data_IF_897595794257
#
_entry.id   IF_897595794257
#
_cell.length_a   1.000
_cell.length_b   1.000
_cell.length_c   1.000
_cell.angle_alpha   90.00
_cell.angle_beta   90.00
_cell.angle_gamma   90.00
#
_symmetry.space_group_name_H-M   'P 1'
#
loop_
_entity.id
_entity.type
_entity.pdbx_description
1 polymer ?
#
# COMPACT_ATOMS: atom_id res chain seq x y z
N UNK A 1 -12.56 -7.11 -8.82
CA UNK A 1 -10.96 -7.82 -8.85
C UNK A 1 -10.71 -8.46 -9.97
N UNK A 2 -10.34 -7.18 -11.51
CA UNK A 2 -10.56 -7.44 -12.46
C UNK A 2 -9.51 -5.89 -13.00
N UNK A 3 -8.88 -6.43 -13.63
CA UNK A 3 -8.57 -5.05 -14.30
C UNK A 3 -9.54 -4.46 -15.27
N UNK A 4 -9.81 -2.89 -15.57
CA UNK A 4 -10.59 -2.49 -16.65
C UNK A 4 -10.07 -2.79 -18.22
N UNK A 5 -11.05 -3.15 -18.73
CA UNK A 5 -10.75 -3.85 -19.87
C UNK A 5 -11.06 -2.58 -20.89
N UNK A 6 -11.78 -1.47 -20.56
CA UNK A 6 -11.26 -0.16 -21.39
C UNK A 6 -9.75 0.47 -20.98
N UNK A 7 -9.44 0.71 -19.89
CA UNK A 7 -7.88 1.06 -19.50
C UNK A 7 -6.66 0.19 -19.99
N UNK A 8 -7.11 -1.30 -19.99
CA UNK A 8 -6.03 -1.79 -19.46
C UNK A 8 -6.95 -3.44 -20.69
N UNK A 9 -6.51 -3.66 -22.24
CA UNK A 9 -7.13 -3.94 -22.76
C UNK A 9 -6.88 -5.74 -23.07
N UNK A 10 -4.89 -5.63 -22.64
CA UNK A 10 -4.42 -6.39 -22.36
C UNK A 10 -3.57 -6.85 -20.95
N UNK A 11 -4.64 -6.70 -19.83
CA UNK A 11 -3.24 -7.23 -18.65
C UNK A 11 -1.98 -8.13 -18.42
N UNK A 12 -2.00 -9.12 -19.32
CA UNK A 12 -1.74 -10.15 -19.18
C UNK A 12 -0.11 -9.43 -20.02
N UNK A 13 -0.26 -9.30 -21.17
CA UNK A 13 0.87 -8.70 -22.43
C UNK A 13 1.55 -7.72 -21.17
N UNK A 14 0.88 -6.87 -21.12
CA UNK A 14 1.16 -5.49 -20.36
C UNK A 14 2.08 -5.84 -19.01
N UNK A 15 1.72 -7.21 -18.32
CA UNK A 15 2.94 -7.99 -17.13
C UNK A 15 3.75 -8.18 -17.81
N UNK A 16 3.56 -8.89 -18.86
CA UNK A 16 4.56 -9.64 -19.48
C UNK A 16 5.50 -8.63 -20.06
N UNK A 17 5.07 -7.60 -20.79
CA UNK A 17 6.23 -6.36 -21.24
C UNK A 17 7.27 -5.96 -20.22
N UNK A 18 6.58 -5.64 -19.02
CA UNK A 18 6.92 -5.09 -17.76
C UNK A 18 7.92 -5.98 -17.20
N UNK A 19 7.82 -7.36 -17.17
CA UNK A 19 8.94 -8.06 -16.53
C UNK A 19 10.23 -8.44 -18.21
N UNK A 20 9.70 -8.35 -18.83
CA UNK A 20 10.81 -8.50 -19.90
C UNK A 20 11.87 -6.77 -19.85
N UNK A 21 11.30 -5.62 -19.42
CA UNK A 21 12.02 -4.59 -19.24
C UNK A 21 12.45 -4.38 -17.87
N UNK A 22 12.52 -5.90 -17.05
CA UNK A 22 12.73 -6.26 -15.49
C UNK A 22 11.99 -4.99 -14.67
N UNK A 23 10.72 -4.57 -14.88
CA UNK A 23 10.48 -4.01 -14.36
C UNK A 23 9.00 -4.69 -13.23
N UNK A 24 8.99 -4.83 -12.09
CA UNK A 24 7.98 -5.19 -11.43
C UNK A 24 6.47 -4.47 -11.30
N UNK A 25 5.44 -5.39 -11.43
CA UNK A 25 3.94 -4.57 -10.89
C UNK A 25 3.59 -4.34 -9.64
N UNK A 26 3.21 -4.07 -8.87
CA UNK A 26 2.49 -3.89 -7.29
C UNK A 26 1.14 -3.22 -7.84
N UNK A 27 0.03 -3.54 -7.42
CA UNK A 27 -1.26 -3.49 -7.31
C UNK A 27 -1.81 -2.86 -6.25
N UNK A 28 -2.92 -1.87 -6.51
CA UNK A 28 -3.13 -1.07 -4.98
C UNK A 28 -4.56 -1.99 -4.77
N UNK A 29 -4.77 -2.45 -3.50
CA UNK A 29 -5.59 -3.57 -3.28
C UNK A 29 -6.40 -2.77 -1.65
N UNK A 30 -7.49 -3.28 -1.27
CA UNK A 30 -8.22 -2.62 -0.21
C UNK A 30 -9.05 -3.87 0.50
N UNK A 31 -8.79 -3.78 1.77
CA UNK A 31 -9.62 -4.73 2.71
C UNK A 31 -11.04 -4.62 2.65
N UNK A 32 -11.86 -3.41 1.88
CA UNK A 32 -12.79 -2.81 1.71
C UNK A 32 -13.71 -3.56 0.12
N UNK A 33 -14.60 -4.31 -0.05
CA UNK A 33 -15.07 -4.97 -1.70
C UNK A 33 -16.49 -4.27 -1.51
N UNK A 34 -16.79 -3.18 -2.46
CA UNK A 34 -17.78 -2.85 -3.31
C UNK A 34 -19.27 -3.95 -3.17
N UNK A 35 -20.23 -4.14 -2.21
CA UNK A 35 -21.40 -4.97 -1.88
C UNK A 35 -22.17 -5.06 -3.35
N UNK A 36 -21.92 -3.79 -4.39
CA UNK A 36 -22.79 -4.20 -5.47
C UNK A 36 -21.68 -4.75 -6.83
N UNK A 37 -20.94 -5.23 -6.46
CA UNK A 37 -20.13 -5.97 -7.26
C UNK A 37 -20.15 -7.32 -7.04
N UNK A 38 -19.97 -8.35 -8.20
CA UNK A 38 -19.95 -10.02 -7.96
C UNK A 38 -19.15 -10.31 -6.92
N UNK A 39 -18.22 -9.72 -6.45
CA UNK A 39 -17.37 -10.31 -5.15
C UNK A 39 -18.06 -10.18 -4.05
N UNK A 40 -18.38 -8.94 -3.94
CA UNK A 40 -19.02 -8.26 -2.99
C UNK A 40 -20.63 -8.53 -2.33
N UNK A 41 -21.05 -9.23 -3.64
CA UNK A 41 -22.86 -9.92 -3.35
C UNK A 41 -21.92 -11.02 -2.87
N UNK A 42 -21.46 -11.84 -3.10
CA UNK A 42 -21.32 -13.14 -2.63
C UNK A 42 -20.56 -13.12 -1.20
N UNK A 43 -20.04 -12.07 -0.62
CA UNK A 43 -19.15 -11.83 0.70
C UNK A 43 -19.96 -11.52 1.41
N UNK A 44 -21.43 -10.61 1.49
CA UNK A 44 -22.57 -10.54 1.98
C UNK A 44 -23.16 -11.79 2.01
N UNK A 45 -23.48 -12.26 1.25
CA UNK A 45 -24.12 -13.84 1.32
C UNK A 45 -23.60 -14.60 1.95
N UNK A 46 -22.61 -14.97 1.63
CA UNK A 46 -22.43 -15.80 2.98
C UNK A 46 -21.57 -15.00 4.22
N UNK A 47 -21.85 -13.99 4.69
CA UNK A 47 -21.56 -13.36 6.07
C UNK A 47 -20.52 -12.92 6.40
N UNK A 48 -19.46 -12.54 5.39
CA UNK A 48 -17.87 -12.54 5.09
C UNK A 48 -17.50 -10.63 5.22
N UNK A 49 -18.07 -10.14 5.63
CA UNK A 49 -17.93 -8.20 6.31
C UNK A 49 -17.89 -8.36 7.47
N UNK A 50 -17.47 -7.72 8.24
CA UNK A 50 -17.65 -7.15 9.39
C UNK A 50 -19.48 -6.31 9.65
N UNK A 51 -20.42 -6.89 10.38
CA UNK A 51 -21.38 -6.33 10.12
C UNK A 51 -21.61 -4.92 10.14
N UNK A 52 -22.68 -4.77 9.09
CA UNK A 52 -22.99 -2.96 9.25
C UNK A 52 -21.62 -2.49 8.65
N UNK A 53 -21.24 -2.81 7.82
CA UNK A 53 -19.66 -2.23 7.12
C UNK A 53 -19.38 -2.98 6.23
N UNK A 54 -18.41 -2.67 4.82
CA UNK A 54 -18.45 -3.50 3.83
C UNK A 54 -16.90 -3.81 3.86
N UNK A 55 -16.39 -3.76 4.94
CA UNK A 55 -14.68 -4.39 5.53
C UNK A 55 -14.99 -6.16 5.66
N UNK A 56 -14.11 -6.47 4.92
CA UNK A 56 -13.86 -8.15 4.90
C UNK A 56 -13.55 -8.33 6.94
N UNK A 57 -14.14 -9.52 6.95
CA UNK A 57 -13.84 -9.52 8.56
C UNK A 57 -12.35 -10.36 8.37
N UNK A 58 -10.89 -10.15 8.62
CA UNK A 58 -10.09 -11.18 8.67
C UNK A 58 -9.77 -11.58 10.10
N UNK A 59 -10.66 -11.88 10.86
CA UNK A 59 -10.22 -12.44 11.97
C UNK A 59 -10.97 -13.47 12.02
N UNK A 60 -11.59 -14.03 10.90
CA UNK A 60 -12.97 -15.13 10.18
C UNK A 60 -11.79 -15.84 9.00
N UNK A 61 -12.10 -16.96 9.31
CA UNK A 61 -11.09 -17.79 8.67
C UNK A 61 -11.45 -18.28 7.26
N UNK A 62 -13.02 -17.98 7.16
CA UNK A 62 -13.48 -18.41 5.73
C UNK A 62 -13.52 -17.19 4.91
N UNK A 63 -13.59 -15.96 5.68
CA UNK A 63 -13.82 -14.75 5.14
C UNK A 63 -12.32 -14.28 4.42
N UNK A 64 -11.38 -14.33 5.62
CA UNK A 64 -9.41 -14.48 4.80
C UNK A 64 -9.38 -14.93 3.70
N UNK A 65 -9.86 -16.35 3.57
CA UNK A 65 -9.72 -17.45 2.60
C UNK A 65 -10.27 -16.92 1.36
N UNK A 66 -11.62 -16.44 1.24
CA UNK A 66 -12.28 -15.96 0.50
C UNK A 66 -11.48 -14.77 0.15
N UNK A 67 -11.03 -13.65 0.71
CA UNK A 67 -10.33 -12.54 0.20
C UNK A 67 -8.78 -13.21 -0.26
N UNK A 68 -8.11 -14.11 -0.31
CA UNK A 68 -7.23 -14.40 -0.27
C UNK A 68 -7.05 -15.47 -2.36
N UNK A 69 -8.33 -16.19 -2.38
CA UNK A 69 -8.82 -17.14 -3.19
C UNK A 69 -9.12 -15.83 -4.10
N UNK A 70 -9.30 -15.03 -4.42
CA UNK A 70 -10.10 -14.06 -5.31
C UNK A 70 -8.67 -13.32 -5.54
N UNK A 71 -7.87 -12.56 -4.89
CA UNK A 71 -6.63 -12.57 -5.64
C UNK A 71 -5.97 -13.33 -6.20
N UNK A 72 -5.95 -14.49 -5.64
CA UNK A 72 -5.01 -15.29 -6.41
C UNK A 72 -5.63 -16.11 -7.90
N UNK A 73 -7.25 -16.52 -7.66
CA UNK A 73 -7.72 -16.80 -9.12
C UNK A 73 -7.57 -15.68 -9.96
N UNK A 74 -8.20 -14.67 -9.16
CA UNK A 74 -8.28 -13.29 -10.38
C UNK A 74 -7.20 -12.57 -11.10
N UNK A 75 -6.29 -12.76 -10.49
CA UNK A 75 -5.03 -11.73 -10.11
C UNK A 75 -3.57 -12.36 -10.29
N UNK A 76 -3.13 -13.04 -9.31
CA UNK A 76 -1.69 -13.52 -9.50
C UNK A 76 -1.17 -14.55 -10.16
N UNK A 77 -2.67 -15.48 -10.49
CA UNK A 77 -2.32 -16.73 -11.42
C UNK A 77 -2.40 -16.18 -12.84
N UNK A 78 -3.35 -15.28 -13.55
CA UNK A 78 -3.87 -14.77 -14.82
C UNK A 78 -2.39 -13.94 -15.02
N UNK A 79 -2.01 -13.39 -14.59
CA UNK A 79 -0.92 -12.03 -14.59
C UNK A 79 0.22 -12.30 -13.88
N UNK A 80 0.86 -13.01 -12.84
CA UNK A 80 1.53 -13.09 -12.63
C UNK A 80 1.91 -11.74 -11.46
N UNK A 81 1.11 -10.94 -10.66
CA UNK A 81 1.24 -10.32 -10.21
C UNK A 81 2.45 -10.10 -9.31
N UNK A 82 3.69 -8.72 -9.28
CA UNK A 82 4.53 -9.74 -8.00
C UNK A 82 4.35 -8.56 -6.61
N UNK A 83 3.66 -7.51 -6.48
CA UNK A 83 3.49 -7.06 -5.39
C UNK A 83 2.00 -6.56 -4.69
N UNK A 84 2.18 -6.24 -3.78
CA UNK A 84 0.51 -5.56 -3.30
C UNK A 84 0.45 -4.83 -2.42
N UNK A 85 -0.31 -3.88 -2.66
CA UNK A 85 -0.20 -2.01 -2.20
C UNK A 85 -1.87 -2.32 -1.47
N UNK A 86 -1.09 -2.92 -0.03
CA UNK A 86 -2.95 -2.92 0.76
C UNK A 86 -3.00 -1.25 1.58
N UNK A 87 -4.01 -0.65 1.15
CA UNK A 87 -4.15 0.33 1.42
C UNK A 87 -5.68 0.16 2.44
N UNK A 88 -5.79 1.32 3.19
CA UNK A 88 -7.11 1.54 4.18
C UNK A 88 -6.86 0.12 4.88
N UNK A 89 -5.82 0.11 5.42
CA UNK A 89 -6.05 -1.28 6.25
C UNK A 89 -6.17 -1.09 7.96
N UNK A 90 -6.48 0.29 8.22
CA UNK A 90 -6.97 0.47 10.00
C UNK A 90 -7.90 -0.57 10.25
N UNK A 91 -9.33 -0.26 9.82
CA UNK A 91 -10.02 0.22 8.65
C UNK A 91 -10.22 1.32 8.54
N UNK A 92 -10.19 1.84 7.30
CA UNK A 92 -10.35 3.35 7.18
C UNK A 92 -11.49 4.06 7.69
N UNK A 93 -11.66 5.24 8.25
CA UNK A 93 -12.84 5.78 9.05
C UNK A 93 -13.90 5.25 9.47
N UNK A 94 -13.33 4.06 10.31
CA UNK A 94 -13.91 2.79 11.12
C UNK A 94 -12.96 2.73 12.30
N UNK A 95 -13.15 2.87 13.43
CA UNK A 95 -12.42 2.51 14.55
C UNK A 95 -12.69 1.12 15.27
N UNK A 96 -13.58 0.43 14.24
CA UNK A 96 -14.27 -0.72 15.26
C UNK A 96 -15.14 -0.83 16.52
N UNK A 97 -15.51 0.51 16.77
CA UNK A 97 -16.73 0.81 17.94
C UNK A 97 -17.87 0.51 18.18
N UNK A 98 -18.31 -0.61 18.89
CA UNK A 98 -19.93 -0.72 19.00
C UNK A 98 -20.03 -1.88 17.81
N UNK A 99 -18.98 -1.96 16.93
CA UNK A 99 -18.72 -3.58 15.76
C UNK A 99 -18.66 -4.58 16.53
N UNK A 100 -19.13 -5.77 16.06
CA UNK A 100 -19.03 -7.44 15.97
C UNK A 100 -17.97 -8.23 15.35
N UNK A 101 -17.21 -8.63 15.44
CA UNK A 101 -16.28 -9.33 14.99
C UNK A 101 -16.02 -10.86 14.74
N UNK A 102 -15.88 -11.60 14.12
CA UNK A 102 -15.56 -13.48 14.52
C UNK A 102 -17.10 -13.95 14.50
N UNK A 103 -17.56 -13.39 13.39
CA UNK A 103 -19.30 -13.64 13.05
C UNK A 103 -19.96 -13.23 14.35
N UNK A 104 -19.87 -12.14 14.86
CA UNK A 104 -20.73 -11.61 15.56
C UNK A 104 -20.16 -12.31 17.19
N UNK A 105 -19.38 -12.53 17.42
CA UNK A 105 -18.89 -13.34 18.82
C UNK A 105 -18.06 -12.69 19.25
N UNK A 106 -17.16 -11.39 19.07
CA UNK A 106 -15.73 -10.44 19.63
C UNK A 106 -16.67 -9.37 19.56
N UNK A 107 -16.22 -8.27 20.30
CA UNK A 107 -15.90 -6.83 20.32
C UNK A 107 -15.16 -6.58 19.52
N UNK A 108 -15.16 -5.57 18.33
CA UNK A 108 -14.71 -5.39 17.67
C UNK A 108 -13.64 -4.04 17.71
N UNK A 109 -13.91 -3.04 18.66
CA UNK A 109 -13.11 -2.28 19.66
C UNK A 109 -11.70 -3.02 20.34
N UNK A 110 -11.90 -3.94 20.60
CA UNK A 110 -10.92 -4.76 21.31
C UNK A 110 -9.63 -5.14 20.54
N UNK A 111 -10.44 -5.26 19.35
CA UNK A 111 -9.23 -5.82 18.11
C UNK A 111 -8.61 -5.48 16.87
N UNK A 112 -9.62 -3.43 16.84
CA UNK A 112 -9.29 -3.15 16.07
C UNK A 112 -7.47 -2.87 15.39
N UNK A 113 -6.87 -2.94 16.46
CA UNK A 113 -5.42 -1.97 16.44
C UNK A 113 -4.71 -3.64 15.49
N UNK A 114 -5.25 -4.91 15.75
CA UNK A 114 -4.98 -5.86 15.15
C UNK A 114 -5.47 -6.56 13.79
N UNK A 115 -6.19 -5.70 13.39
CA UNK A 115 -6.71 -5.48 12.17
C UNK A 115 -6.38 -5.54 10.99
N UNK A 116 -4.66 -4.91 10.57
CA UNK A 116 -4.26 -4.93 9.63
C UNK A 116 -2.75 -5.92 9.63
N UNK A 117 -2.42 -6.30 10.96
CA UNK A 117 -1.62 -7.44 10.77
C UNK A 117 -2.50 -8.78 10.29
N UNK A 118 -3.94 -9.22 10.63
CA UNK A 118 -5.07 -9.93 9.91
C UNK A 118 -4.44 -9.87 8.41
N UNK A 119 -4.89 -8.52 8.02
CA UNK A 119 -4.68 -8.46 6.48
C UNK A 119 -3.74 -8.75 6.00
N UNK A 120 -2.83 -8.19 6.46
CA UNK A 120 -1.15 -8.40 5.80
C UNK A 120 -0.70 -10.20 6.01
N UNK A 121 -1.49 -10.31 7.04
CA UNK A 121 -0.80 -12.15 7.33
C UNK A 121 -1.78 -13.02 6.27
N UNK A 122 -2.63 -12.92 6.06
CA UNK A 122 -3.76 -13.16 4.91
C UNK A 122 -3.05 -13.21 3.56
N UNK A 123 -2.48 -12.18 3.04
CA UNK A 123 -1.80 -12.09 2.01
C UNK A 123 -0.47 -13.31 2.05
N UNK A 124 0.34 -12.46 2.85
CA UNK A 124 1.86 -13.56 2.91
C UNK A 124 1.47 -14.62 3.12
N UNK A 125 0.56 -15.08 3.73
CA UNK A 125 0.27 -16.52 3.75
C UNK A 125 -0.40 -17.17 2.32
N UNK A 126 -1.06 -17.08 2.10
CA UNK A 126 -1.37 -16.88 0.83
C UNK A 126 -0.74 -16.94 -0.24
N UNK A 127 0.39 -16.03 -0.22
CA UNK A 127 1.57 -16.14 -1.31
C UNK A 127 2.57 -17.21 -1.14
N UNK A 128 2.96 -17.20 0.26
CA UNK A 128 3.85 -18.62 1.04
C UNK A 128 3.24 -19.91 0.23
N UNK A 129 2.03 -19.85 0.31
CA UNK A 129 1.28 -21.39 -0.14
C UNK A 129 1.21 -21.12 -1.18
N UNK A 130 0.89 -20.33 -2.17
CA UNK A 130 0.37 -20.25 -3.50
C UNK A 130 2.05 -19.78 -4.53
N UNK A 131 2.55 -19.00 -4.15
CA UNK A 131 3.46 -18.79 -4.92
C UNK A 131 4.96 -19.14 -4.11
N UNK A 132 5.17 -19.61 -3.71
CA UNK A 132 6.55 -20.07 -2.73
C UNK A 132 7.99 -20.05 -2.81
N UNK A 133 8.05 -19.93 -4.20
CA UNK A 133 9.30 -19.44 -5.51
C UNK A 133 9.71 -17.80 -5.00
N UNK A 134 8.67 -17.21 -4.73
CA UNK A 134 8.73 -15.73 -4.76
C UNK A 134 9.14 -14.96 -3.20
N UNK A 135 9.79 -13.98 -2.73
CA UNK A 135 9.36 -13.52 -1.95
C UNK A 135 8.35 -12.54 -1.45
N UNK A 136 7.60 -12.98 -0.68
CA UNK A 136 5.95 -11.69 -0.86
C UNK A 136 6.61 -10.28 -0.55
N UNK A 137 6.04 -9.76 -1.65
CA UNK A 137 6.38 -7.92 -1.50
C UNK A 137 4.70 -7.66 -1.09
N UNK A 138 5.17 -6.90 0.31
CA UNK A 138 3.52 -6.16 0.61
C UNK A 138 4.27 -4.44 1.67
N UNK A 139 3.15 -4.01 1.06
CA UNK A 139 3.11 -2.59 1.21
C UNK A 139 2.04 -2.45 1.88
N UNK A 140 1.61 -1.56 2.57
CA UNK A 140 0.42 -1.50 3.74
C UNK A 140 0.57 -0.12 4.85
N UNK A 141 -0.44 0.79 4.53
CA UNK A 141 -0.90 1.97 5.10
C UNK A 141 -0.63 1.55 7.03
N UNK A 142 -0.55 0.38 7.09
CA UNK A 142 -0.89 0.50 8.87
C UNK A 142 -0.35 -1.19 9.24
N UNK A 143 0.06 -1.29 10.51
CA UNK A 143 0.36 -2.28 11.41
C UNK A 143 0.33 -2.13 12.59
N UNK A 144 0.64 -3.39 12.91
CA UNK A 144 0.75 -4.00 14.76
C UNK A 144 2.16 -4.55 14.96
N UNK A 145 2.38 -4.86 16.30
CA UNK A 145 3.27 -5.42 16.63
C UNK A 145 3.70 -6.64 16.34
N UNK A 146 4.23 -7.22 15.54
CA UNK A 146 4.59 -8.85 14.76
C UNK A 146 4.51 -8.76 13.38
N UNK A 147 4.09 -7.50 12.74
CA UNK A 147 4.12 -7.08 11.32
C UNK A 147 5.52 -7.22 10.79
N UNK A 148 6.91 -7.33 11.33
CA UNK A 148 7.60 -7.61 10.92
C UNK A 148 8.04 -8.90 10.24
N UNK A 149 7.33 -10.03 11.18
CA UNK A 149 7.07 -11.80 10.16
C UNK A 149 6.04 -11.95 9.04
N UNK A 150 5.79 -10.79 8.61
CA UNK A 150 5.26 -10.76 7.32
C UNK A 150 6.23 -10.13 6.25
N UNK A 151 7.03 -9.27 6.64
CA UNK A 151 8.04 -8.63 5.62
C UNK A 151 7.35 -7.37 4.99
N UNK A 152 6.04 -7.14 5.82
CA UNK A 152 5.69 -6.00 5.55
C UNK A 152 6.47 -4.76 5.02
N UNK A 153 6.38 -3.53 4.39
CA UNK A 153 7.02 -2.13 4.12
C UNK A 153 5.65 -1.38 4.51
N UNK A 154 5.61 -0.32 5.65
CA UNK A 154 4.63 0.61 6.04
C UNK A 154 5.25 1.41 5.68
N UNK A 155 4.15 2.86 5.26
CA UNK A 155 4.32 3.90 4.93
C UNK A 155 3.15 4.71 6.21
N UNK A 156 3.77 6.47 6.03
CA UNK A 156 3.17 7.42 7.08
C UNK A 156 1.79 7.62 6.70
N UNK A 157 0.82 6.75 5.65
CA UNK A 157 -0.13 7.27 4.91
C UNK A 157 -0.15 8.47 4.54
N UNK A 158 -1.48 9.34 4.57
CA UNK A 158 -2.23 10.27 3.46
C UNK A 158 -1.10 11.72 4.54
N UNK A 159 -0.11 12.20 4.22
CA UNK A 159 0.82 13.31 4.73
C UNK A 159 0.49 14.38 4.20
N UNK A 160 0.84 15.91 4.93
CA UNK A 160 1.21 17.14 4.47
C UNK A 160 2.09 17.26 3.61
N UNK A 161 2.57 17.87 3.13
CA UNK A 161 3.42 18.25 2.04
C UNK A 161 4.71 19.53 2.91
N UNK A 162 4.40 20.12 4.18
CA UNK A 162 5.42 21.21 4.25
C UNK A 162 6.41 20.99 5.09
N UNK A 163 7.62 21.77 5.66
CA UNK A 163 9.00 21.34 6.29
C UNK A 163 8.60 20.69 7.17
N UNK A 164 7.49 21.02 8.62
CA UNK A 164 7.38 20.78 9.50
C UNK A 164 6.60 19.43 9.68
N UNK A 165 6.32 18.76 8.50
CA UNK A 165 5.53 17.51 8.63
C UNK A 165 7.12 16.19 7.65
N UNK A 166 7.80 16.79 6.83
CA UNK A 166 9.02 16.32 6.64
C UNK A 166 9.75 16.03 7.76
N UNK A 167 10.19 16.96 8.82
CA UNK A 167 10.87 16.92 9.74
C UNK A 167 10.70 15.59 10.63
N UNK A 168 9.12 15.84 11.05
CA UNK A 168 8.10 14.97 11.40
C UNK A 168 8.30 13.32 11.55
N UNK A 169 8.39 13.29 9.58
CA UNK A 169 8.39 11.82 9.07
C UNK A 169 9.63 11.60 9.50
N UNK A 170 10.57 11.99 9.01
CA UNK A 170 11.92 11.54 9.51
C UNK A 170 12.28 10.95 10.52
N UNK A 171 11.78 12.12 11.87
CA UNK A 171 11.74 11.55 13.10
C UNK A 171 11.06 9.92 13.82
N UNK A 172 9.77 10.30 12.81
CA UNK A 172 8.49 9.19 13.27
C UNK A 172 9.33 7.75 12.86
N UNK A 173 9.69 7.81 11.29
CA UNK A 173 10.19 6.83 10.57
C UNK A 173 11.47 5.87 11.95
N UNK A 174 12.43 7.28 12.33
CA UNK A 174 13.30 6.43 13.17
C UNK A 174 13.00 5.72 14.27
N UNK A 175 11.90 6.44 15.00
CA UNK A 175 11.34 6.01 16.10
C UNK A 175 10.60 4.37 15.57
N UNK A 176 9.83 4.24 14.73
CA UNK A 176 9.47 3.07 14.03
C UNK A 176 9.90 2.34 13.69
N UNK A 177 11.18 2.19 13.04
CA UNK A 177 12.49 1.16 12.85
C UNK A 177 12.89 0.48 14.34
N UNK A 178 13.09 2.08 14.91
CA UNK A 178 13.43 1.46 16.89
C UNK A 178 12.41 0.45 17.42
N UNK A 179 11.41 -0.10 17.24
CA UNK A 179 10.43 -1.01 17.44
C UNK A 179 10.59 -2.47 16.89
N UNK A 180 11.60 -2.50 15.96
CA UNK A 180 11.51 -3.98 15.53
C UNK A 180 11.26 -4.01 13.79
N UNK A 181 10.14 -2.49 13.35
CA UNK A 181 10.00 -2.65 12.07
C UNK A 181 10.40 -1.94 11.20
N UNK A 182 11.59 -2.57 10.43
CA UNK A 182 12.65 -2.09 9.96
C UNK A 182 12.03 -1.44 8.49
N UNK A 183 10.89 -2.09 8.12
CA UNK A 183 10.71 -1.52 6.31
C UNK A 183 9.93 -0.16 6.47
N UNK A 184 9.98 0.64 6.47
CA UNK A 184 9.51 1.95 6.83
C UNK A 184 9.79 3.17 5.27
N UNK A 185 8.98 4.20 4.80
CA UNK A 185 8.41 4.81 3.83
C UNK A 185 8.06 5.80 3.96
N UNK A 186 7.91 6.52 3.65
CA UNK A 186 6.53 7.70 3.21
C UNK A 186 6.34 8.44 1.69
N UNK A 187 5.48 9.11 1.64
CA UNK A 187 5.33 10.05 0.27
C UNK A 187 6.06 10.71 -0.09
N UNK A 188 7.06 10.37 -0.99
CA UNK A 188 8.27 11.86 -1.14
C UNK A 188 7.25 12.91 -1.81
N UNK A 189 7.54 14.14 -1.01
CA UNK A 189 6.82 15.35 -1.57
C UNK A 189 5.79 15.88 -1.00
N UNK A 190 5.12 14.53 -0.08
CA UNK A 190 3.44 15.12 0.23
C UNK A 190 2.43 14.53 -0.63
N UNK A 191 1.58 13.48 0.85
CA UNK A 191 0.46 12.76 -0.41
C UNK A 191 -0.47 14.12 -0.83
N UNK A 192 -0.81 15.06 0.33
CA UNK A 192 -1.63 16.64 0.03
C UNK A 192 -0.71 17.26 -0.79
N UNK A 193 -0.85 18.00 -1.70
CA UNK A 193 0.15 18.87 -2.67
C UNK A 193 -0.56 20.18 -2.67
N UNK A 194 0.33 20.85 -3.17
CA UNK A 194 -0.44 22.43 -3.75
C UNK A 194 -0.93 22.30 -4.75
N UNK A 195 -1.87 23.18 -5.31
CA UNK A 195 -2.30 23.11 -6.41
C UNK A 195 -1.65 23.85 -7.43
N UNK A 196 -0.74 24.44 -7.17
CA UNK A 196 0.49 25.22 -7.94
C UNK A 196 1.52 24.75 -7.86
N UNK A 197 1.53 23.38 -7.35
CA UNK A 197 2.66 22.40 -7.36
C UNK A 197 3.91 22.10 -8.64
N UNK A 198 3.81 22.82 -9.75
CA UNK A 198 4.13 22.72 -11.00
C UNK A 198 4.92 23.48 -10.66
N UNK A 199 5.16 24.95 -10.37
CA UNK A 199 5.54 26.33 -10.63
C UNK A 199 5.63 26.71 -8.88
N UNK A 200 5.44 26.52 -8.30
CA UNK A 200 5.88 27.15 -6.73
C UNK A 200 7.31 26.79 -6.32
N UNK A 201 8.07 27.31 -7.01
CA UNK A 201 9.12 27.71 -6.39
C UNK A 201 9.85 26.68 -4.71
N UNK A 202 8.93 27.01 -3.40
CA UNK A 202 8.93 26.54 -2.40
C UNK A 202 8.50 25.03 -2.01
N UNK A 203 7.18 24.82 -3.09
CA UNK A 203 7.15 23.64 -3.38
C UNK A 203 7.54 22.84 -3.58
N UNK A 204 8.74 23.15 -4.73
CA UNK A 204 9.75 22.25 -5.36
C UNK A 204 11.19 22.31 -4.55
N UNK A 205 11.38 22.68 -4.11
CA UNK A 205 12.40 23.19 -3.34
C UNK A 205 12.26 22.00 -1.80
N UNK A 206 11.15 21.77 -1.10
CA UNK A 206 10.33 20.72 -0.24
C UNK A 206 10.39 19.32 -1.04
N UNK A 207 9.81 19.06 -2.09
CA UNK A 207 9.97 18.17 -3.07
C UNK A 207 11.15 17.85 -3.04
N UNK A 208 11.91 18.41 -3.08
CA UNK A 208 13.65 17.55 -3.67
C UNK A 208 13.96 17.03 -2.14
N UNK A 209 13.51 18.20 -1.42
CA UNK A 209 14.19 17.61 0.55
C UNK A 209 14.06 16.54 0.68
N UNK A 210 12.76 16.04 0.40
CA UNK A 210 12.22 14.35 0.66
C UNK A 210 12.09 13.20 -0.35
N UNK A 211 12.71 14.10 -1.74
CA UNK A 211 12.95 12.76 -2.47
C UNK A 211 14.95 12.25 -1.87
N UNK A 212 15.91 13.69 -1.31
CA UNK A 212 17.29 13.61 -0.79
C UNK A 212 16.72 12.57 0.22
N UNK A 213 15.73 12.69 1.24
CA UNK A 213 15.48 11.94 1.91
C UNK A 213 15.07 10.52 2.58
N UNK A 214 14.55 10.55 0.96
CA UNK A 214 13.61 9.01 0.54
C UNK A 214 14.39 8.20 0.14
N UNK A 215 15.84 8.81 -0.54
CA UNK A 215 17.01 7.81 -1.12
C UNK A 215 17.43 7.22 -0.35
N UNK A 216 17.65 7.21 0.84
CA UNK A 216 17.82 6.30 2.06
C UNK A 216 17.19 5.40 2.53
N UNK A 217 15.81 5.97 2.53
CA UNK A 217 14.86 4.95 2.74
C UNK A 217 14.83 3.24 2.53
N UNK A 218 14.37 2.05 3.06
CA UNK A 218 13.88 0.53 2.52
C UNK A 218 13.22 0.74 1.15
N UNK A 219 12.27 1.68 1.19
CA UNK A 219 11.35 1.82 -0.21
C UNK A 219 11.47 3.60 -0.10
N UNK A 220 12.00 3.24 -1.68
CA UNK A 220 12.26 4.96 -2.27
C UNK A 220 10.97 5.11 -2.98
N UNK A 221 9.57 6.03 -2.89
CA UNK A 221 8.86 6.24 -4.08
C UNK A 221 7.86 7.50 -3.90
N UNK A 222 7.46 8.57 -4.65
CA UNK A 222 6.41 9.53 -4.77
C UNK A 222 5.26 9.11 -5.10
N UNK A 223 4.66 9.79 -4.21
CA UNK A 223 2.77 9.23 -4.43
C UNK A 223 2.33 10.57 -3.84
N UNK A 224 1.31 11.02 -4.43
CA UNK A 224 0.60 12.29 -4.88
C UNK A 224 -1.19 12.37 -4.65
N UNK A 225 -1.95 12.62 -4.14
CA UNK A 225 -3.35 12.70 -4.42
C UNK A 225 -3.70 13.85 -5.91
N UNK A 226 -4.00 13.13 -6.80
CA UNK A 226 -4.44 13.93 -8.09
C UNK A 226 -2.89 14.68 -8.48
N UNK A 227 -2.35 14.47 -8.83
CA UNK A 227 -1.15 15.03 -8.89
C UNK A 227 -0.14 14.08 -10.47
N UNK A 228 0.59 14.50 -11.17
CA UNK A 228 1.67 14.24 -11.33
C UNK A 228 3.19 13.93 -11.18
N UNK A 229 3.46 13.05 -10.45
CA UNK A 229 4.17 13.02 -9.35
C UNK A 229 5.53 12.70 -10.20
N UNK A 230 6.01 12.14 -11.67
CA UNK A 230 7.03 12.64 -12.40
C UNK A 230 8.16 13.54 -12.02
N UNK A 231 9.17 13.24 -11.90
CA UNK A 231 10.06 14.41 -12.06
C UNK A 231 10.58 15.29 -13.24
N UNK A 232 9.95 14.98 -14.54
CA UNK A 232 10.01 16.07 -15.18
C UNK A 232 8.96 17.27 -14.90
N UNK A 233 7.88 16.97 -14.57
CA UNK A 233 6.84 17.98 -14.40
C UNK A 233 7.55 19.17 -13.55
N UNK A 234 8.35 18.97 -13.25
CA UNK A 234 8.70 20.01 -11.87
C UNK A 234 10.08 21.07 -12.54
N UNK A 235 10.20 20.91 -13.62
CA UNK A 235 11.74 21.83 -14.38
C UNK A 235 12.33 21.20 -14.71
N UNK A 236 13.66 20.98 -14.99
CA UNK A 236 14.75 20.86 -15.50
C UNK A 236 15.98 20.56 -14.34
N UNK A 237 15.73 21.44 -13.79
CA UNK A 237 16.64 21.67 -12.89
C UNK A 237 16.24 20.52 -11.56
N UNK A 238 14.94 20.32 -10.97
CA UNK A 238 14.72 19.69 -9.94
C UNK A 238 14.70 18.46 -10.76
N UNK A 239 14.49 17.99 -12.12
CA UNK A 239 14.69 16.80 -12.71
C UNK A 239 16.12 16.00 -12.70
N UNK A 240 16.67 16.84 -12.86
CA UNK A 240 18.23 16.52 -12.96
C UNK A 240 18.59 15.70 -11.41
N UNK A 241 18.25 17.28 -10.70
CA UNK A 241 18.59 17.10 -9.12
C UNK A 241 18.24 14.97 -8.74
N UNK A 242 16.55 15.03 -8.77
CA UNK A 242 15.78 13.77 -8.73
C UNK A 242 16.45 12.43 -9.08
N UNK A 243 16.88 12.91 -10.63
CA UNK A 243 17.47 11.78 -10.99
C UNK A 243 18.90 11.51 -10.71
N UNK A 244 19.44 12.69 -10.27
CA UNK A 244 21.02 12.22 -9.55
C UNK A 244 20.90 11.53 -8.05
N UNK A 245 19.19 12.02 -7.57
CA UNK A 245 19.72 11.02 -6.27
C UNK A 245 19.27 9.57 -6.48
N UNK A 246 18.32 9.67 -7.48
CA UNK A 246 18.15 7.42 -7.87
C UNK A 246 18.95 7.22 -8.36
N UNK A 247 19.63 7.77 -8.96
CA UNK A 247 21.51 7.31 -9.59
C UNK A 247 22.29 7.14 -7.83
N UNK A 248 22.45 8.10 -7.48
CA UNK A 248 22.98 7.45 -6.05
C UNK A 248 22.13 6.46 -5.41
N UNK A 249 21.23 6.59 -5.36
CA UNK A 249 20.37 5.26 -4.74
C UNK A 249 20.78 3.43 -5.09
N UNK A 250 20.77 3.55 -6.89
CA UNK A 250 21.20 2.23 -7.27
C UNK A 250 22.51 2.00 -7.54
N UNK A 251 23.59 2.76 -6.38
CA UNK A 251 24.89 2.62 -6.00
C UNK A 251 24.78 2.09 -4.82
N UNK A 252 24.03 2.63 -3.98
CA UNK A 252 24.05 1.97 -2.54
C UNK A 252 23.24 0.70 -2.24
N UNK A 253 22.78 0.15 -3.31
CA UNK A 253 21.69 -1.27 -3.43
C UNK A 253 22.39 -2.31 -4.12
#
# INVERSE_FOLDING_TARGET
MRFDEEYYPDPAKMVSDLHKMDMKLMISVWSKIDPSSEVGKKAQDEGLFIPGTTWIDFFDADASSFYWNNFRDRLLKPYGIDAWWQDATEPENDDLQGRRIMKGTQPGERYRNVYPLKVTRTIYEGLRKDDPGRRPMIFTRSGFSGAQRYGAVLWSGDVGNDWKTLRYQIASGLNFVATGLPWWTYDAGGFFRPGDQYTNADYIERLIRWVQTSTFLPLMRVHGYMSNTEPWNYGKDAQRIITDYIKLRYRLF
#
